data_IF_838241565126
#
_entry.id   IF_838241565126
#
_cell.length_a   1.000
_cell.length_b   1.000
_cell.length_c   1.000
_cell.angle_alpha   90.00
_cell.angle_beta   90.00
_cell.angle_gamma   90.00
#
_symmetry.space_group_name_H-M   'P 1'
#
loop_
_entity.id
_entity.type
_entity.pdbx_description
1 polymer ?
#
# COMPACT_ATOMS: atom_id res chain seq x y z
N UNK A 1 16.77 79.65 30.07
CA UNK A 1 16.60 78.95 29.95
C UNK A 1 18.06 78.25 29.18
N UNK A 2 18.82 77.26 29.90
CA UNK A 2 19.83 77.02 29.77
C UNK A 2 20.53 76.78 28.31
N UNK A 3 21.64 77.01 27.63
CA UNK A 3 22.19 76.44 26.09
C UNK A 3 22.79 75.63 26.53
N UNK A 4 23.44 74.57 25.56
CA UNK A 4 24.51 74.02 25.18
C UNK A 4 24.45 72.71 25.19
N UNK A 5 25.04 71.68 24.17
CA UNK A 5 26.02 71.78 23.36
C UNK A 5 26.69 70.55 22.93
N UNK A 6 26.50 70.38 21.34
CA UNK A 6 27.67 69.65 20.44
C UNK A 6 27.76 68.27 20.84
N UNK A 7 27.92 67.20 20.00
CA UNK A 7 29.14 66.80 19.16
C UNK A 7 28.65 65.40 18.31
N UNK A 8 29.43 65.59 16.96
CA UNK A 8 30.13 65.37 15.89
C UNK A 8 31.19 64.14 16.13
N UNK A 9 30.74 63.01 15.44
CA UNK A 9 31.72 63.08 14.49
C UNK A 9 31.11 61.62 13.42
N UNK A 10 31.01 61.41 12.14
CA UNK A 10 32.21 61.46 11.07
C UNK A 10 32.89 60.20 11.41
N UNK A 11 33.22 59.03 10.58
CA UNK A 11 33.47 58.69 9.09
C UNK A 11 32.67 57.22 8.56
N UNK A 12 32.73 56.65 7.52
CA UNK A 12 33.81 56.59 6.36
C UNK A 12 32.72 55.79 5.46
N UNK A 13 33.12 55.56 3.95
CA UNK A 13 32.46 54.76 3.02
C UNK A 13 33.40 53.72 3.15
N UNK A 14 33.03 52.71 3.01
CA UNK A 14 33.05 51.89 2.12
C UNK A 14 32.65 51.34 0.67
N UNK A 15 32.61 50.91 -0.39
CA UNK A 15 31.99 50.53 -1.68
C UNK A 15 32.62 49.62 -1.18
N UNK A 16 31.74 47.96 -1.32
CA UNK A 16 32.00 47.08 -1.75
C UNK A 16 30.40 46.18 -2.70
N UNK A 17 31.24 45.47 -3.55
CA UNK A 17 30.27 45.29 -4.87
C UNK A 17 29.85 44.18 -4.57
N UNK A 18 28.39 44.20 -5.02
CA UNK A 18 27.87 43.01 -5.19
C UNK A 18 28.02 42.11 -5.62
N UNK A 19 28.27 41.17 -5.04
CA UNK A 19 28.38 39.42 -5.62
C UNK A 19 27.08 38.80 -4.64
N UNK A 20 25.51 38.56 -5.71
CA UNK A 20 24.86 37.75 -5.43
C UNK A 20 24.97 36.44 -4.99
N UNK A 21 25.48 35.87 -4.26
CA UNK A 21 25.16 34.34 -3.88
C UNK A 21 23.92 34.00 -3.53
N UNK A 22 23.04 33.52 -4.67
CA UNK A 22 21.46 33.02 -4.05
C UNK A 22 22.08 32.29 -2.48
N UNK A 23 21.17 32.11 -2.07
CA UNK A 23 21.41 31.48 -0.39
C UNK A 23 21.04 29.53 -1.00
N UNK A 24 22.02 28.63 -0.94
CA UNK A 24 21.65 27.58 -0.95
C UNK A 24 20.61 26.69 -0.34
N UNK A 25 19.37 26.84 -0.90
CA UNK A 25 18.35 25.53 -0.12
C UNK A 25 19.13 24.16 0.36
N UNK A 26 20.14 24.39 1.45
CA UNK A 26 20.32 23.49 2.23
C UNK A 26 19.23 22.33 2.66
N UNK A 27 19.21 21.14 2.61
CA UNK A 27 18.06 20.34 3.68
C UNK A 27 16.87 20.72 4.21
N UNK A 28 16.02 20.31 4.02
CA UNK A 28 14.46 19.78 4.78
C UNK A 28 14.64 18.97 6.31
N UNK A 29 14.45 19.39 6.85
CA UNK A 29 14.77 18.58 8.12
C UNK A 29 14.16 17.29 7.95
N UNK A 30 14.50 16.36 8.15
CA UNK A 30 13.21 14.84 8.51
C UNK A 30 12.94 14.99 9.46
N UNK A 31 11.68 15.55 9.65
CA UNK A 31 10.89 15.51 11.03
C UNK A 31 10.48 13.65 11.63
N UNK A 32 12.13 12.98 11.47
CA UNK A 32 11.49 11.67 12.01
C UNK A 32 10.85 11.57 13.51
N UNK A 33 9.54 10.94 13.87
CA UNK A 33 9.00 10.64 15.10
C UNK A 33 10.30 9.55 15.66
N UNK A 34 11.42 9.81 16.57
CA UNK A 34 11.61 9.33 17.42
C UNK A 34 10.67 8.67 18.47
N UNK A 35 10.25 7.23 18.13
CA UNK A 35 9.26 6.85 18.44
C UNK A 35 10.40 5.47 19.22
N UNK A 36 9.59 5.63 20.49
CA UNK A 36 10.62 4.91 21.60
C UNK A 36 10.24 3.24 21.05
N UNK A 37 11.09 2.51 21.49
CA UNK A 37 11.20 0.74 21.33
C UNK A 37 9.64 0.31 21.65
N UNK A 38 9.69 -0.07 20.27
CA UNK A 38 8.09 -1.12 20.98
C UNK A 38 8.04 -1.81 21.89
N UNK A 39 7.48 -1.34 23.32
CA UNK A 39 7.11 -2.03 24.35
C UNK A 39 6.45 -3.09 23.49
N UNK A 40 6.97 -4.57 23.98
CA UNK A 40 5.98 -6.24 23.79
C UNK A 40 4.63 -5.55 23.24
N UNK A 41 3.99 -5.96 21.91
CA UNK A 41 3.07 -5.69 22.06
C UNK A 41 1.80 -6.69 22.08
N UNK A 42 1.30 -6.63 23.35
CA UNK A 42 0.38 -7.20 23.29
C UNK A 42 -0.66 -8.21 22.24
N UNK A 43 -0.62 -9.06 21.54
CA UNK A 43 -1.22 -9.52 20.52
C UNK A 43 -2.58 -9.44 20.49
N UNK A 44 -3.08 -8.70 19.28
CA UNK A 44 -4.34 -8.74 19.27
C UNK A 44 -5.36 -9.59 19.58
N UNK A 45 -6.56 -8.38 20.77
CA UNK A 45 -7.23 -9.91 21.16
C UNK A 45 -8.01 -11.07 20.01
N UNK A 46 -7.99 -10.69 18.35
CA UNK A 46 -7.97 -11.64 17.08
C UNK A 46 -6.85 -11.15 16.51
N UNK A 47 -7.52 -12.21 15.74
CA UNK A 47 -6.24 -12.34 14.34
C UNK A 47 -7.20 -12.56 13.01
N UNK A 48 -6.67 -12.12 12.30
CA UNK A 48 -6.93 -12.49 10.39
C UNK A 48 -6.36 -13.63 10.20
N UNK A 49 -6.80 -14.72 9.99
CA UNK A 49 -6.06 -15.98 9.30
C UNK A 49 -6.34 -16.37 8.12
N UNK A 50 -5.49 -16.65 6.81
CA UNK A 50 -5.78 -16.85 6.03
C UNK A 50 -5.83 -18.40 6.13
N UNK A 51 -6.47 -19.10 5.72
CA UNK A 51 -7.42 -20.90 5.67
C UNK A 51 -7.93 -21.16 4.32
N UNK A 52 -6.43 -22.01 3.74
CA UNK A 52 -6.43 -22.62 2.23
C UNK A 52 -8.11 -23.50 2.47
N UNK A 53 -8.38 -23.12 1.41
CA UNK A 53 -9.73 -24.02 0.24
C UNK A 53 -8.68 -25.49 0.34
N UNK A 54 -9.60 -26.62 0.38
CA UNK A 54 -9.29 -27.83 -0.30
C UNK A 54 -8.69 -27.96 -1.80
N UNK A 55 -9.30 -26.68 -2.53
CA UNK A 55 -9.17 -26.98 -3.95
C UNK A 55 -9.99 -25.27 -4.53
N UNK A 56 -8.64 -24.90 -5.35
CA UNK A 56 -9.51 -23.43 -5.72
C UNK A 56 -11.00 -23.50 -6.37
N UNK A 57 -11.82 -22.21 -6.27
CA UNK A 57 -13.02 -22.29 -6.46
C UNK A 57 -13.33 -21.02 -7.05
N UNK A 58 -14.45 -20.73 -7.72
CA UNK A 58 -14.61 -19.55 -7.93
C UNK A 58 -15.21 -19.17 -7.05
N UNK A 59 -15.17 -17.48 -7.39
CA UNK A 59 -15.75 -16.57 -6.39
C UNK A 59 -17.36 -16.68 -5.78
N UNK A 60 -18.18 -17.22 -6.92
CA UNK A 60 -19.72 -17.24 -6.76
C UNK A 60 -19.72 -18.55 -6.35
N UNK A 61 -19.37 -19.32 -5.90
CA UNK A 61 -19.41 -20.53 -5.79
C UNK A 61 -19.03 -20.42 -3.81
N UNK A 62 -18.63 -19.99 -3.78
CA UNK A 62 -17.85 -19.58 -2.21
C UNK A 62 -17.46 -18.34 -1.36
N UNK A 63 -18.34 -17.52 -2.10
CA UNK A 63 -18.85 -16.01 -1.59
C UNK A 63 -19.88 -15.98 -0.52
N UNK A 64 -20.91 -16.99 -0.87
CA UNK A 64 -22.09 -17.36 0.25
C UNK A 64 -21.87 -17.68 1.41
N UNK A 65 -20.39 -18.52 1.64
CA UNK A 65 -19.55 -18.80 2.74
C UNK A 65 -19.69 -17.74 4.29
N UNK A 66 -20.69 -17.82 4.81
CA UNK A 66 -20.49 -16.84 6.04
C UNK A 66 -19.61 -17.18 7.21
N UNK A 67 -19.34 -18.68 7.05
CA UNK A 67 -18.65 -19.27 8.70
C UNK A 67 -17.69 -19.94 7.95
N UNK A 68 -16.55 -20.10 8.45
CA UNK A 68 -15.03 -21.26 8.33
C UNK A 68 -14.66 -21.17 9.41
N UNK A 69 -14.53 -23.02 9.91
CA UNK A 69 -14.34 -23.35 10.88
C UNK A 69 -14.93 -22.51 12.70
N UNK A 70 -16.11 -22.08 12.31
CA UNK A 70 -17.02 -21.45 13.09
C UNK A 70 -16.77 -20.16 13.91
N UNK A 71 -15.79 -19.21 12.48
CA UNK A 71 -15.69 -18.04 12.84
C UNK A 71 -16.47 -17.96 11.02
N UNK A 72 -16.45 -15.89 11.36
CA UNK A 72 -17.08 -14.91 10.25
C UNK A 72 -16.15 -15.45 9.58
N UNK A 73 -16.92 -15.88 8.28
CA UNK A 73 -15.41 -14.73 7.14
C UNK A 73 -15.88 -13.69 6.60
N UNK A 74 -14.45 -12.79 6.26
CA UNK A 74 -14.27 -11.70 6.33
C UNK A 74 -14.08 -11.37 5.14
N UNK A 75 -13.73 -12.30 4.25
CA UNK A 75 -12.95 -11.86 3.06
C UNK A 75 -12.13 -13.61 1.98
N UNK A 76 -11.96 -13.39 0.81
CA UNK A 76 -11.49 -14.09 0.19
C UNK A 76 -10.83 -13.96 -0.48
N UNK A 77 -9.38 -15.04 -0.77
CA UNK A 77 -8.18 -14.54 -1.18
C UNK A 77 -7.66 -14.78 -2.37
N UNK A 78 -7.86 -14.82 -3.48
CA UNK A 78 -7.76 -15.29 -5.28
C UNK A 78 -6.15 -15.24 -5.18
N UNK A 79 -5.19 -16.17 -5.98
CA UNK A 79 -3.81 -16.14 -6.69
C UNK A 79 -4.13 -16.57 -7.93
N UNK A 80 -3.93 -15.84 -8.88
CA UNK A 80 -3.97 -16.23 -10.06
C UNK A 80 -2.51 -15.69 -10.51
N UNK A 81 -2.47 -16.86 -12.26
CA UNK A 81 -0.98 -16.55 -12.85
C UNK A 81 -0.27 -15.04 -12.87
N UNK A 82 -1.16 -14.05 -12.41
CA UNK A 82 -0.61 -12.56 -12.79
C UNK A 82 -1.28 -11.49 -11.45
N UNK A 83 -1.97 -12.14 -10.80
CA UNK A 83 -2.71 -10.88 -9.96
C UNK A 83 -2.57 -11.81 -8.71
N UNK A 84 -2.74 -11.26 -7.29
CA UNK A 84 -2.90 -11.73 -6.36
C UNK A 84 -3.65 -10.55 -5.82
N UNK A 85 -4.82 -10.94 -4.97
CA UNK A 85 -5.50 -9.83 -4.23
C UNK A 85 -6.52 -10.53 -3.57
N UNK A 86 -7.81 -9.80 -2.96
CA UNK A 86 -9.30 -10.27 -1.75
C UNK A 86 -9.64 -9.18 -2.75
N UNK A 87 -10.76 -10.21 -2.07
CA UNK A 87 -12.44 -9.82 -2.37
C UNK A 87 -12.97 -9.84 -0.95
N UNK A 88 -13.58 -8.58 -0.66
CA UNK A 88 -14.33 -8.61 0.86
C UNK A 88 -15.85 -8.10 0.53
N UNK A 89 -16.58 -9.21 1.09
CA UNK A 89 -18.21 -9.27 0.73
C UNK A 89 -18.69 -7.64 1.24
N UNK A 90 -17.81 -6.98 2.00
CA UNK A 90 -18.11 -5.67 2.90
C UNK A 90 -18.05 -4.80 1.84
N UNK A 91 -17.03 -4.93 1.07
CA UNK A 91 -16.61 -3.69 0.29
C UNK A 91 -17.73 -2.77 -0.42
N UNK A 92 -18.90 -3.04 -0.18
CA UNK A 92 -20.09 -2.20 -1.01
C UNK A 92 -19.91 -2.29 -2.56
N UNK A 93 -19.01 -3.03 -3.02
CA UNK A 93 -19.12 -3.81 -4.02
C UNK A 93 -19.64 -5.52 -4.12
N UNK A 94 -20.80 -5.32 -5.13
CA UNK A 94 -21.67 -6.60 -5.21
C UNK A 94 -20.73 -7.70 -6.04
N UNK A 95 -21.02 -9.14 -6.02
CA UNK A 95 -20.11 -10.04 -6.48
C UNK A 95 -20.11 -10.12 -8.13
N UNK A 96 -21.25 -9.80 -8.51
CA UNK A 96 -21.51 -9.14 -10.10
C UNK A 96 -20.52 -8.55 -10.58
N UNK A 97 -20.84 -7.42 -10.11
CA UNK A 97 -19.88 -6.07 -10.53
C UNK A 97 -18.74 -6.26 -10.29
N UNK A 98 -18.21 -7.06 -9.38
CA UNK A 98 -16.55 -7.05 -8.88
C UNK A 98 -16.25 -7.84 -10.05
N UNK A 99 -16.43 -9.29 -10.15
CA UNK A 99 -16.47 -10.05 -11.55
C UNK A 99 -16.15 -9.76 -13.02
N UNK A 100 -17.09 -8.35 -12.97
CA UNK A 100 -17.36 -7.78 -14.19
C UNK A 100 -16.01 -6.92 -14.43
N UNK A 101 -15.59 -5.60 -13.33
CA UNK A 101 -14.58 -5.01 -13.47
C UNK A 101 -13.12 -6.08 -13.85
N UNK A 102 -13.08 -7.16 -12.87
CA UNK A 102 -11.75 -8.02 -12.71
C UNK A 102 -11.61 -8.63 -14.02
N UNK A 103 -13.15 -8.60 -14.73
CA UNK A 103 -12.51 -9.39 -16.42
C UNK A 103 -12.12 -8.21 -16.87
N UNK A 104 -12.99 -6.79 -16.23
CA UNK A 104 -12.37 -5.52 -17.62
C UNK A 104 -10.90 -5.43 -17.73
N UNK A 105 -10.46 -5.21 -16.28
CA UNK A 105 -9.40 -5.31 -15.69
C UNK A 105 -8.61 -6.33 -16.38
N UNK A 106 -8.18 -7.44 -16.22
CA UNK A 106 -7.62 -8.48 -16.42
C UNK A 106 -8.02 -9.38 -17.21
N UNK A 107 -8.99 -9.61 -18.09
CA UNK A 107 -9.27 -10.42 -19.21
C UNK A 107 -9.37 -12.20 -18.40
N UNK A 108 -9.62 -12.00 -17.52
CA UNK A 108 -9.71 -13.29 -16.51
C UNK A 108 -10.87 -13.12 -15.75
N UNK A 109 -10.89 -14.21 -14.48
CA UNK A 109 -11.63 -14.63 -13.31
C UNK A 109 -10.60 -14.99 -12.05
N UNK A 110 -11.40 -14.35 -10.44
CA UNK A 110 -10.65 -14.60 -9.68
C UNK A 110 -10.35 -16.06 -9.35
N UNK A 111 -9.32 -16.82 -9.37
CA UNK A 111 -9.07 -17.84 -8.51
C UNK A 111 -8.87 -18.19 -6.84
N UNK A 112 -10.06 -18.62 -6.21
CA UNK A 112 -9.96 -18.22 -5.30
C UNK A 112 -9.31 -19.66 -4.22
N UNK A 113 -8.47 -19.59 -3.81
CA UNK A 113 -7.46 -20.08 -2.62
C UNK A 113 -7.42 -20.48 -1.33
N UNK A 114 -8.04 -19.08 -0.81
CA UNK A 114 -7.92 -19.19 0.55
C UNK A 114 -9.45 -18.59 1.20
N UNK A 115 -9.98 -18.68 2.74
CA UNK A 115 -10.81 -17.79 3.16
C UNK A 115 -9.96 -17.41 3.96
N UNK A 116 -10.40 -15.71 4.53
CA UNK A 116 -10.39 -15.05 5.59
C UNK A 116 -11.02 -15.36 6.35
N UNK A 117 -10.38 -15.32 7.62
CA UNK A 117 -11.37 -15.48 8.90
C UNK A 117 -10.74 -14.55 9.56
N UNK A 118 -11.47 -14.10 10.63
CA UNK A 118 -11.33 -12.76 12.22
C UNK A 118 -11.49 -14.45 13.62
N UNK A 119 -10.45 -14.38 14.21
CA UNK A 119 -10.75 -15.45 15.12
C UNK A 119 -9.48 -14.74 16.47
N UNK A 120 -9.84 -15.45 17.39
CA UNK A 120 -9.17 -15.35 18.89
C UNK A 120 -7.50 -15.43 18.90
N UNK A 121 -6.97 -14.88 19.03
CA UNK A 121 -5.27 -15.53 18.04
C UNK A 121 -4.76 -16.23 18.99
N UNK A 122 -5.52 -16.81 20.53
CA UNK A 122 -4.69 -17.85 20.95
C UNK A 122 -5.22 -19.27 19.95
N UNK A 123 -6.58 -18.97 19.49
CA UNK A 123 -7.35 -20.01 19.26
C UNK A 123 -6.07 -20.28 17.39
N UNK A 124 -6.28 -19.22 16.63
CA UNK A 124 -5.59 -19.07 15.59
C UNK A 124 -3.64 -20.08 15.88
N UNK A 125 -3.33 -19.66 16.87
CA UNK A 125 -2.37 -20.29 17.42
C UNK A 125 -2.52 -21.97 17.50
N UNK A 126 -3.54 -22.37 18.14
CA UNK A 126 -3.30 -23.84 18.26
C UNK A 126 -4.22 -24.22 17.33
N UNK A 127 -4.91 -23.97 16.03
CA UNK A 127 -5.11 -24.35 14.81
C UNK A 127 -4.09 -24.77 14.22
N UNK A 128 -2.71 -23.21 13.91
CA UNK A 128 -1.68 -23.73 13.53
C UNK A 128 -0.96 -25.25 13.45
N UNK A 129 -0.76 -24.98 14.96
CA UNK A 129 -0.17 -26.10 15.60
C UNK A 129 -0.93 -27.80 15.66
N UNK A 130 -2.04 -27.65 15.36
CA UNK A 130 -2.90 -28.80 15.04
C UNK A 130 -2.51 -29.50 13.28
N UNK A 131 -1.29 -28.72 12.64
CA UNK A 131 -1.38 -28.93 11.79
C UNK A 131 -2.64 -29.42 10.19
N UNK A 132 -3.61 -29.50 10.22
CA UNK A 132 -4.46 -29.57 9.51
C UNK A 132 -5.81 -28.34 9.45
N UNK A 133 -5.58 -27.25 8.55
CA UNK A 133 -6.99 -26.83 8.11
C UNK A 133 -6.40 -26.61 6.77
N UNK A 134 -7.56 -27.24 6.49
CA UNK A 134 -7.86 -26.75 4.97
C UNK A 134 -9.46 -26.97 5.02
N UNK A 135 -10.47 -25.88 4.44
CA UNK A 135 -11.95 -26.08 4.27
C UNK A 135 -12.24 -26.14 3.28
N UNK A 136 -12.93 -27.29 3.36
CA UNK A 136 -13.62 -27.81 2.06
C UNK A 136 -15.02 -26.76 1.67
N UNK A 137 -14.76 -26.68 0.63
CA UNK A 137 -15.77 -24.90 0.04
C UNK A 137 -17.27 -25.93 0.07
N UNK A 138 -18.61 -25.17 0.64
CA UNK A 138 -19.68 -25.57 0.30
C UNK A 138 -19.92 -26.34 -0.67
N UNK A 139 -20.05 -27.32 -0.22
CA UNK A 139 -21.17 -28.51 -1.46
C UNK A 139 -21.93 -27.81 -2.26
N UNK A 140 -21.97 -26.68 -3.25
CA UNK A 140 -23.22 -26.34 -4.47
C UNK A 140 -23.65 -27.63 -4.85
N UNK A 141 -25.07 -27.94 -4.55
CA UNK A 141 -25.74 -28.84 -5.11
C UNK A 141 -25.38 -29.31 -6.56
N UNK A 142 -24.93 -28.91 -7.47
CA UNK A 142 -24.59 -28.94 -8.88
C UNK A 142 -23.08 -29.27 -9.18
N UNK A 143 -22.04 -28.79 -8.29
CA UNK A 143 -20.77 -28.77 -8.41
C UNK A 143 -20.34 -30.20 -7.80
N UNK A 144 -19.56 -31.18 -8.46
CA UNK A 144 -18.67 -32.25 -8.26
C UNK A 144 -17.81 -31.35 -8.23
N UNK A 145 -16.82 -32.10 -6.97
CA UNK A 145 -15.34 -30.96 -6.47
C UNK A 145 -14.43 -31.33 -7.41
N UNK A 146 -13.75 -29.74 -8.52
CA UNK A 146 -13.22 -29.83 -9.63
C UNK A 146 -12.38 -28.76 -8.85
N UNK A 147 -11.44 -28.54 -9.04
CA UNK A 147 -10.67 -27.56 -8.93
C UNK A 147 -10.82 -26.73 -9.65
N UNK A 148 -11.63 -25.51 -9.87
CA UNK A 148 -11.45 -24.68 -10.81
C UNK A 148 -10.20 -23.90 -10.92
N UNK A 149 -9.81 -23.50 -12.40
CA UNK A 149 -8.79 -23.22 -13.06
C UNK A 149 -9.28 -21.87 -13.64
N UNK A 150 -9.06 -20.30 -13.67
CA UNK A 150 -9.19 -19.41 -14.26
C UNK A 150 -8.68 -19.28 -15.65
N UNK A 151 -9.78 -18.80 -16.48
CA UNK A 151 -8.82 -18.53 -17.70
C UNK A 151 -7.86 -17.65 -17.69
N UNK A 152 -6.58 -18.04 -18.42
CA UNK A 152 -5.47 -17.52 -18.43
C UNK A 152 -5.58 -16.10 -18.36
N UNK A 153 -4.87 -15.03 -18.03
CA UNK A 153 -5.20 -13.27 -18.21
C UNK A 153 -4.94 -12.92 -19.10
N UNK A 154 -5.61 -12.06 -19.93
CA UNK A 154 -5.29 -11.29 -21.26
C UNK A 154 -4.06 -10.28 -21.21
N UNK A 155 -3.14 -11.21 -22.10
CA UNK A 155 -1.78 -10.22 -22.16
C UNK A 155 -1.93 -8.66 -22.93
N UNK A 156 -2.47 -8.58 -23.34
CA UNK A 156 -3.00 -7.07 -24.21
C UNK A 156 -3.57 -6.68 -22.79
N UNK A 157 -4.66 -6.52 -22.48
CA UNK A 157 -4.91 -6.04 -21.31
C UNK A 157 -4.18 -5.51 -20.04
N UNK A 158 -3.27 -6.41 -20.07
CA UNK A 158 -2.22 -5.84 -18.82
C UNK A 158 -1.34 -5.18 -19.42
N UNK A 159 -0.98 -5.51 -20.41
CA UNK A 159 0.40 -4.39 -20.80
C UNK A 159 -0.51 -3.13 -21.04
N UNK A 160 -1.40 -3.02 -21.89
CA UNK A 160 -2.78 -2.04 -21.73
C UNK A 160 -3.03 -0.81 -20.23
N UNK A 161 -2.92 -1.64 -19.49
CA UNK A 161 -3.24 -1.20 -18.12
C UNK A 161 -1.44 -0.49 -17.85
N UNK A 162 -0.53 -1.47 -17.68
CA UNK A 162 0.89 -0.77 -17.41
C UNK A 162 1.54 0.11 -18.27
N UNK A 163 0.90 0.37 -19.50
CA UNK A 163 1.35 1.41 -20.81
C UNK A 163 0.27 2.47 -20.72
N UNK A 164 -0.57 2.47 -20.07
CA UNK A 164 -1.99 3.51 -19.40
C UNK A 164 -0.81 4.11 -18.18
N UNK A 165 0.01 3.54 -17.20
CA UNK A 165 0.41 4.20 -16.19
C UNK A 165 1.36 4.47 -16.50
N UNK A 166 2.36 4.00 -17.21
CA UNK A 166 3.66 4.45 -17.70
C UNK A 166 3.43 5.94 -18.55
N UNK A 167 2.77 5.91 -19.68
CA UNK A 167 2.01 7.68 -19.54
C UNK A 167 1.53 8.17 -18.64
N UNK A 168 0.78 7.69 -18.15
CA UNK A 168 0.45 9.03 -17.23
C UNK A 168 1.56 9.30 -16.00
N UNK A 169 2.44 8.25 -15.69
CA UNK A 169 3.60 8.81 -14.86
C UNK A 169 4.86 9.46 -15.43
N UNK A 170 4.72 9.80 -16.74
CA UNK A 170 5.33 10.92 -17.87
C UNK A 170 6.58 9.41 -18.03
N UNK A 171 6.50 8.61 -18.18
CA UNK A 171 7.99 7.54 -18.19
C UNK A 171 8.44 6.96 -19.45
N UNK A 172 9.09 8.05 -20.47
CA UNK A 172 10.08 7.47 -21.11
C UNK A 172 10.82 6.48 -21.33
N UNK A 173 9.99 5.10 -21.72
CA UNK A 173 10.95 3.77 -22.12
C UNK A 173 12.20 3.52 -22.89
N UNK A 174 12.31 4.49 -23.80
CA UNK A 174 13.32 5.10 -24.58
C UNK A 174 14.62 5.71 -24.18
N UNK A 175 14.24 6.22 -23.18
CA UNK A 175 15.29 6.74 -21.83
C UNK A 175 15.57 5.75 -21.11
N UNK A 176 14.63 5.41 -20.28
CA UNK A 176 14.80 4.35 -19.51
C UNK A 176 16.38 3.46 -20.07
N UNK A 177 15.84 2.83 -21.41
CA UNK A 177 16.67 1.77 -22.06
C UNK A 177 18.02 2.25 -22.20
N UNK A 178 18.07 3.99 -22.41
CA UNK A 178 19.13 4.37 -22.38
C UNK A 178 20.44 4.92 -21.20
N UNK A 179 19.35 4.64 -20.11
CA UNK A 179 20.04 4.72 -18.92
C UNK A 179 20.95 3.20 -18.52
N UNK A 180 19.54 1.95 -18.90
CA UNK A 180 20.10 0.64 -18.36
C UNK A 180 21.27 0.20 -19.26
N UNK A 181 21.82 0.43 -20.78
CA UNK A 181 22.47 0.67 -21.26
C UNK A 181 24.51 1.20 -20.54
N UNK A 182 23.91 2.44 -20.28
CA UNK A 182 24.84 3.30 -19.37
C UNK A 182 25.01 2.76 -17.75
N UNK A 183 24.24 1.65 -17.23
CA UNK A 183 24.20 1.23 -15.85
C UNK A 183 25.36 0.40 -16.02
N UNK A 184 26.54 1.21 -15.14
CA UNK A 184 27.76 0.41 -14.94
C UNK A 184 27.91 -0.12 -13.42
N UNK A 185 26.41 0.43 -12.21
CA UNK A 185 26.70 0.03 -11.40
C UNK A 185 25.50 -0.93 -11.12
N UNK A 186 25.92 -1.34 -9.56
CA UNK A 186 24.28 -1.75 -9.16
C UNK A 186 23.72 -1.46 -8.12
N UNK A 187 22.63 -1.03 -8.52
CA UNK A 187 21.68 -0.12 -7.73
C UNK A 187 21.88 -0.56 -6.18
N UNK A 188 21.86 -0.01 -5.84
CA UNK A 188 22.27 -0.01 -3.91
C UNK A 188 20.94 1.15 -2.68
N UNK A 189 19.91 1.44 -3.47
CA UNK A 189 18.53 2.03 -3.21
C UNK A 189 17.35 0.72 -3.72
N UNK A 190 16.44 0.55 -2.32
CA UNK A 190 15.62 -0.41 -2.75
C UNK A 190 14.58 0.75 -2.43
N UNK A 191 14.00 1.46 -2.43
CA UNK A 191 13.01 2.49 -3.09
C UNK A 191 12.75 2.54 -4.15
N UNK A 192 11.20 2.86 -4.90
CA UNK A 192 11.01 3.10 -5.98
C UNK A 192 11.33 4.44 -6.30
N UNK A 193 11.84 4.71 -7.36
CA UNK A 193 12.69 5.80 -7.81
C UNK A 193 11.29 6.87 -7.91
N UNK A 194 9.88 6.50 -8.79
CA UNK A 194 9.21 7.02 -9.68
C UNK A 194 7.70 6.07 -8.48
N UNK A 195 6.76 7.17 -8.03
CA UNK A 195 5.41 6.60 -7.18
C UNK A 195 4.37 7.98 -8.25
N UNK A 196 3.57 6.96 -8.68
CA UNK A 196 2.05 7.41 -9.22
C UNK A 196 1.00 7.15 -8.34
N UNK A 197 -0.20 8.39 -8.17
CA UNK A 197 -0.81 8.00 -6.88
C UNK A 197 -2.10 8.70 -7.52
N UNK A 198 -3.10 7.90 -7.77
CA UNK A 198 -4.65 8.50 -8.35
C UNK A 198 -5.55 7.91 -6.88
N UNK A 199 -6.32 8.85 -6.40
CA UNK A 199 -7.26 8.35 -5.47
C UNK A 199 -8.69 8.96 -6.28
N UNK A 200 -9.74 8.31 -6.21
CA UNK A 200 -10.84 8.54 -7.30
C UNK A 200 -11.72 7.90 -6.22
N UNK A 201 -13.27 8.43 -6.58
CA UNK A 201 -14.49 7.88 -6.76
C UNK A 201 -15.39 7.47 -7.64
N UNK A 202 -15.44 6.38 -7.95
CA UNK A 202 -16.07 5.67 -9.21
C UNK A 202 -17.52 5.56 -9.06
N UNK A 203 -17.62 5.18 -7.53
CA UNK A 203 -19.55 5.07 -7.63
C UNK A 203 -19.69 5.93 -6.48
N UNK A 204 -21.05 6.26 -5.41
CA UNK A 204 -21.17 6.46 -4.55
C UNK A 204 -20.80 6.38 -3.14
N UNK A 205 -20.26 4.54 -3.45
CA UNK A 205 -19.88 3.92 -2.47
C UNK A 205 -18.68 3.42 -1.88
N UNK A 206 -17.43 3.93 -3.06
CA UNK A 206 -16.32 2.93 -3.04
C UNK A 206 -15.50 4.22 -3.13
N UNK A 207 -14.11 4.38 -2.92
CA UNK A 207 -13.29 4.85 -3.18
C UNK A 207 -11.95 4.30 -3.82
N UNK A 208 -11.53 4.69 -4.85
CA UNK A 208 -10.48 3.74 -5.65
C UNK A 208 -9.30 4.24 -5.33
N UNK A 209 -8.29 3.64 -4.92
CA UNK A 209 -6.76 4.21 -4.75
C UNK A 209 -6.29 3.21 -5.58
N UNK A 210 -5.42 3.92 -6.90
CA UNK A 210 -4.21 3.01 -7.80
C UNK A 210 -2.72 3.72 -7.52
N UNK A 211 -1.97 2.64 -7.20
CA UNK A 211 -0.78 3.11 -6.81
C UNK A 211 0.34 2.40 -8.38
N UNK A 212 1.16 3.61 -8.92
CA UNK A 212 1.84 2.77 -9.93
C UNK A 212 3.41 3.19 -9.23
N UNK A 213 4.65 2.13 -9.08
CA UNK A 213 5.65 1.72 -8.25
C UNK A 213 6.63 1.51 -9.60
N UNK A 214 7.81 2.55 -9.40
CA UNK A 214 8.41 1.82 -10.46
C UNK A 214 10.14 2.31 -9.86
N UNK A 215 10.66 1.22 -10.55
CA UNK A 215 12.16 1.04 -9.74
C UNK A 215 13.20 1.15 -11.04
N UNK A 216 13.87 2.32 -11.24
CA UNK A 216 14.66 2.51 -12.30
C UNK A 216 15.64 1.78 -12.63
N UNK A 217 16.13 1.00 -13.83
CA UNK A 217 17.16 0.11 -14.06
C UNK A 217 18.76 1.08 -13.36
N UNK A 218 19.77 0.05 -12.42
CA UNK A 218 20.59 0.65 -12.24
C UNK A 218 20.93 1.83 -10.84
N UNK A 219 19.59 2.34 -10.72
CA UNK A 219 19.56 3.08 -9.63
C UNK A 219 18.75 2.43 -8.87
N UNK A 220 17.75 1.86 -8.35
CA UNK A 220 17.12 1.19 -7.23
C UNK A 220 16.36 -0.36 -8.06
N UNK A 221 16.38 -0.97 -6.72
CA UNK A 221 16.04 -2.59 -7.15
C UNK A 221 15.19 -2.88 -5.52
N UNK A 222 14.34 -3.91 -5.86
CA UNK A 222 13.62 -4.48 -4.42
C UNK A 222 14.80 -5.65 -3.92
N UNK A 223 15.39 -6.07 -4.86
CA UNK A 223 16.75 -7.10 -4.58
C UNK A 223 18.09 -6.42 -3.47
N UNK A 224 18.23 -5.01 -3.36
CA UNK A 224 18.77 -4.35 -2.59
C UNK A 224 18.31 -5.01 -1.07
N UNK A 225 17.19 -5.02 -0.65
CA UNK A 225 16.61 -5.35 0.31
C UNK A 225 16.79 -6.88 0.85
N UNK A 226 16.95 -6.82 2.72
CA UNK A 226 17.56 -7.98 3.16
C UNK A 226 16.44 -9.06 2.48
N UNK A 227 16.57 -10.48 2.35
CA UNK A 227 15.78 -11.68 2.44
C UNK A 227 14.34 -11.10 3.62
N UNK A 228 14.53 -10.86 4.99
CA UNK A 228 13.34 -11.11 5.68
C UNK A 228 12.76 -9.76 6.27
N UNK A 229 13.28 -9.00 5.21
CA UNK A 229 12.82 -7.69 5.02
C UNK A 229 11.86 -7.55 3.68
N UNK A 230 10.49 -6.71 4.22
CA UNK A 230 9.22 -6.54 3.06
C UNK A 230 9.33 -4.46 3.15
N UNK A 231 8.22 -4.64 2.53
CA UNK A 231 7.65 -2.91 2.22
C UNK A 231 6.53 -2.97 2.33
N UNK A 232 5.40 -1.68 2.16
CA UNK A 232 4.42 -1.47 2.38
C UNK A 232 4.33 0.23 1.98
N UNK A 233 3.40 0.03 0.30
CA UNK A 233 3.18 1.23 -0.18
C UNK A 233 1.58 1.29 0.65
N UNK A 234 1.54 3.15 1.02
CA UNK A 234 0.38 3.67 2.13
C UNK A 234 -0.42 4.95 1.69
N UNK A 235 -1.47 4.34 1.80
CA UNK A 235 -1.88 6.22 1.53
C UNK A 235 -2.73 6.23 2.76
N UNK A 236 -2.00 7.17 3.40
CA UNK A 236 -3.29 7.96 4.79
C UNK A 236 -4.30 9.06 4.26
N UNK A 237 -5.62 9.01 4.74
CA UNK A 237 -6.60 9.71 4.74
C UNK A 237 -7.23 10.05 6.33
N UNK A 238 -7.19 11.42 6.32
CA UNK A 238 -7.94 11.88 7.72
C UNK A 238 -9.34 12.33 7.61
N UNK A 239 -9.43 12.22 9.00
CA UNK A 239 -10.60 12.97 9.13
C UNK A 239 -10.55 14.89 9.81
N UNK A 240 -11.06 15.56 9.83
CA UNK A 240 -11.38 16.83 10.60
C UNK A 240 -12.11 16.58 11.60
N UNK A 241 -12.65 16.00 11.70
CA UNK A 241 -13.57 15.79 12.51
C UNK A 241 -13.40 15.82 14.30
N UNK A 242 -13.32 16.99 15.07
CA UNK A 242 -13.11 17.32 16.22
C UNK A 242 -13.09 16.06 17.31
N UNK A 243 -13.59 15.24 17.37
CA UNK A 243 -13.56 13.87 18.21
C UNK A 243 -12.93 13.47 17.99
N UNK A 244 -11.82 13.20 17.15
CA UNK A 244 -10.93 12.17 16.78
C UNK A 244 -9.73 13.05 16.40
N UNK A 245 -9.25 13.91 16.44
CA UNK A 245 -8.12 14.78 16.44
C UNK A 245 -7.38 14.55 17.70
N UNK A 246 -7.60 13.74 18.82
CA UNK A 246 -6.90 13.67 19.97
C UNK A 246 -6.87 12.21 19.65
N UNK A 247 -6.23 11.57 20.56
CA UNK A 247 -5.50 10.19 21.18
C UNK A 247 -4.43 9.39 19.96
N UNK A 248 -4.54 7.95 20.20
CA UNK A 248 -3.77 6.77 19.30
C UNK A 248 -4.59 5.60 19.75
N UNK A 249 -4.87 4.88 18.97
CA UNK A 249 -5.30 3.46 19.05
C UNK A 249 -4.82 2.50 19.82
N UNK A 250 -5.25 2.10 21.02
CA UNK A 250 -6.47 1.34 21.45
C UNK A 250 -7.68 2.66 21.56
N UNK A 251 -7.19 3.65 22.12
CA UNK A 251 -7.70 4.57 23.30
C UNK A 251 -8.42 6.04 22.67
N UNK A 252 -8.95 5.49 20.99
CA UNK A 252 -9.95 6.12 20.63
C UNK A 252 -11.33 6.69 21.88
N UNK A 253 -11.85 7.79 22.09
CA UNK A 253 -12.82 7.99 22.85
C UNK A 253 -13.82 7.80 22.83
N UNK A 254 -14.98 7.08 23.80
CA UNK A 254 -15.40 6.31 23.11
C UNK A 254 -16.93 6.78 22.87
N UNK A 255 -17.11 7.92 22.83
CA UNK A 255 -17.85 8.11 21.27
C UNK A 255 -17.39 8.51 20.33
N UNK A 256 -16.24 7.84 19.74
CA UNK A 256 -15.13 7.82 18.56
C UNK A 256 -15.34 6.41 17.96
N UNK A 257 -16.60 5.60 18.42
CA UNK A 257 -16.36 3.77 18.37
C UNK A 257 -16.77 3.73 16.74
N UNK A 258 -16.93 4.83 16.05
CA UNK A 258 -16.54 4.88 14.69
C UNK A 258 -15.39 5.77 13.86
N UNK A 259 -14.01 5.72 14.48
CA UNK A 259 -13.25 6.08 14.13
C UNK A 259 -12.82 5.77 12.50
N UNK A 260 -12.59 4.24 12.41
CA UNK A 260 -12.27 3.29 11.27
C UNK A 260 -13.54 4.16 9.40
N UNK A 261 -14.39 4.82 10.22
CA UNK A 261 -15.52 5.15 9.80
C UNK A 261 -15.20 6.46 9.09
N UNK A 262 -15.12 7.18 9.87
CA UNK A 262 -14.91 8.50 9.50
C UNK A 262 -13.91 9.34 8.72
N UNK A 263 -12.85 9.02 8.31
CA UNK A 263 -12.05 9.56 6.91
C UNK A 263 -12.91 8.89 5.58
N UNK A 264 -12.83 10.07 4.57
CA UNK A 264 -13.59 9.09 3.54
C UNK A 264 -13.70 8.00 3.05
N UNK A 265 -12.89 7.14 2.89
CA UNK A 265 -12.53 5.90 2.61
C UNK A 265 -12.03 5.27 4.22
N UNK A 266 -12.81 3.98 4.58
CA UNK A 266 -12.81 2.99 5.57
C UNK A 266 -11.47 2.42 5.91
N UNK A 267 -10.88 2.00 6.40
CA UNK A 267 -9.39 1.04 6.77
C UNK A 267 -9.70 -0.48 6.74
N UNK A 268 -11.43 -1.13 6.58
CA UNK A 268 -11.16 -2.46 6.71
C UNK A 268 -12.47 -2.65 5.34
N UNK A 269 -12.49 -4.09 5.24
CA UNK A 269 -13.32 -4.79 3.85
C UNK A 269 -13.12 -4.25 2.94
N UNK A 270 -12.08 -3.97 2.72
CA UNK A 270 -11.71 -3.54 1.09
C UNK A 270 -11.45 -4.24 0.04
N UNK A 271 -12.29 -4.39 -1.24
CA UNK A 271 -11.04 -5.36 -2.12
C UNK A 271 -9.84 -4.76 -2.90
N UNK A 272 -8.65 -5.67 -3.09
CA UNK A 272 -7.19 -5.31 -3.18
C UNK A 272 -6.75 -6.04 -4.25
N UNK A 273 -5.73 -5.54 -5.08
CA UNK A 273 -5.12 -6.60 -6.12
C UNK A 273 -3.96 -5.79 -6.28
N UNK A 274 -2.55 -6.44 -6.47
CA UNK A 274 -1.67 -6.77 -6.77
C UNK A 274 -1.07 -7.09 -8.29
N UNK A 275 -0.31 -6.30 -9.58
CA UNK A 275 0.37 -6.87 -10.15
C UNK A 275 1.76 -6.27 -10.61
N UNK A 276 3.03 -6.94 -11.39
CA UNK A 276 4.23 -6.53 -11.22
C UNK A 276 4.15 -6.63 -13.04
N UNK A 277 5.33 -6.16 -13.66
CA UNK A 277 5.70 -6.24 -14.91
C UNK A 277 6.91 -6.12 -15.20
N UNK A 278 7.53 -7.91 -15.62
CA UNK A 278 8.74 -7.77 -15.93
C UNK A 278 9.36 -7.75 -17.53
N UNK A 279 8.69 -7.19 -18.36
CA UNK A 279 8.85 -7.10 -19.89
C UNK A 279 9.05 -8.52 -20.35
N UNK A 280 8.52 -9.82 -19.93
CA UNK A 280 8.66 -10.59 -20.23
C UNK A 280 7.62 -11.55 -21.08
N UNK A 281 6.08 -10.23 -20.98
CA UNK A 281 5.17 -11.42 -20.80
C UNK A 281 4.14 -11.54 -19.73
N UNK A 282 2.84 -11.90 -19.72
CA UNK A 282 2.50 -12.19 -18.00
C UNK A 282 3.32 -13.76 -17.86
N UNK A 283 4.18 -13.41 -16.57
CA UNK A 283 4.89 -14.25 -15.66
C UNK A 283 3.79 -14.77 -15.17
N UNK A 284 4.10 -15.91 -13.92
CA UNK A 284 3.14 -16.41 -12.70
C UNK A 284 3.81 -15.56 -11.82
N UNK A 285 2.92 -14.68 -11.35
CA UNK A 285 3.13 -13.97 -10.17
C UNK A 285 3.58 -15.33 -8.64
N UNK A 286 4.64 -14.73 -8.35
CA UNK A 286 5.08 -15.48 -7.48
C UNK A 286 4.37 -15.64 -6.07
N UNK A 287 3.82 -16.85 -5.68
CA UNK A 287 2.76 -16.92 -4.76
C UNK A 287 3.90 -17.12 -3.41
N UNK A 288 5.24 -16.76 -3.73
CA UNK A 288 5.90 -16.78 -2.60
C UNK A 288 6.63 -14.86 -2.38
N UNK A 289 5.85 -13.77 -3.15
CA UNK A 289 5.30 -12.32 -3.34
C UNK A 289 5.22 -12.16 -1.53
N UNK A 290 4.18 -12.63 -1.49
CA UNK A 290 3.62 -12.71 -0.24
C UNK A 290 2.68 -10.76 0.43
N UNK A 291 2.20 -10.93 -1.15
CA UNK A 291 1.65 -9.33 -1.14
C UNK A 291 0.40 -9.63 0.37
N UNK A 292 -0.05 -9.04 0.98
CA UNK A 292 -1.26 -8.36 2.14
C UNK A 292 -1.50 -7.39 1.84
N UNK A 293 -2.99 -7.17 2.59
CA UNK A 293 -3.20 -5.58 3.01
C UNK A 293 -3.06 -5.12 4.34
N UNK A 294 -2.33 -4.31 4.53
CA UNK A 294 -2.28 -4.10 5.76
C UNK A 294 -3.70 -3.49 6.66
N UNK A 295 -4.05 -3.76 7.27
CA UNK A 295 -5.18 -3.33 8.31
C UNK A 295 -4.70 -3.33 9.97
N UNK A 296 -3.75 -3.34 10.55
CA UNK A 296 -3.38 -3.07 10.83
C UNK A 296 -3.04 -1.71 11.62
N UNK A 297 -3.76 -1.56 12.45
CA UNK A 297 -4.16 0.21 13.02
C UNK A 297 -4.09 0.58 14.33
N UNK A 298 -3.70 -0.65 15.05
CA UNK A 298 -3.24 -0.72 15.88
C UNK A 298 -2.58 0.67 16.71
N UNK A 299 -1.78 0.94 15.85
CA UNK A 299 -0.74 2.58 16.75
C UNK A 299 -1.52 3.85 15.99
N UNK A 300 -2.33 3.89 15.13
CA UNK A 300 -2.41 4.99 14.41
C UNK A 300 -3.11 6.33 15.36
N UNK A 301 -3.35 7.77 14.77
CA UNK A 301 -3.91 8.37 15.50
C UNK A 301 -5.58 8.10 15.10
N UNK A 302 -6.27 8.92 16.04
CA UNK A 302 -7.74 8.07 15.87
C UNK A 302 -8.53 9.00 14.60
N UNK A 303 -7.83 10.00 14.29
CA UNK A 303 -8.32 10.64 12.72
C UNK A 303 -8.01 10.17 10.84
N UNK A 304 -7.09 9.30 11.37
CA UNK A 304 -6.13 8.51 10.43
C UNK A 304 -6.64 6.93 9.99
N UNK A 305 -7.40 6.66 8.96
CA UNK A 305 -7.26 5.30 8.56
C UNK A 305 -5.85 5.33 7.45
N UNK A 306 -4.87 4.29 7.19
CA UNK A 306 -4.23 3.86 6.95
C UNK A 306 -4.35 2.99 5.78
N UNK A 307 -4.36 2.56 4.19
CA UNK A 307 -4.76 2.30 2.80
C UNK A 307 -3.60 1.51 2.65
N UNK A 308 -3.03 0.45 3.07
CA UNK A 308 -1.83 0.02 2.67
C UNK A 308 -1.51 -1.36 2.27
N UNK A 309 -0.93 -1.12 1.29
CA UNK A 309 -0.88 -3.03 1.05
C UNK A 309 0.99 -2.86 1.07
N UNK A 310 1.47 -4.25 1.16
CA UNK A 310 2.40 -4.81 1.93
C UNK A 310 3.00 -6.00 0.47
N UNK A 311 4.16 -5.79 0.56
CA UNK A 311 5.03 -7.29 0.05
C UNK A 311 6.00 -7.64 0.54
N UNK A 312 5.67 -8.82 1.21
CA UNK A 312 6.88 -9.52 2.27
C UNK A 312 8.35 -10.25 1.79
N UNK A 313 8.13 -10.09 0.42
CA UNK A 313 9.45 -10.61 -0.56
C UNK A 313 9.49 -9.80 -1.48
N UNK A 314 10.01 -8.70 -1.53
CA UNK A 314 10.37 -7.94 -2.67
C UNK A 314 11.27 -8.53 -3.47
N UNK A 315 12.13 -8.96 -3.07
CA UNK A 315 13.19 -9.44 -3.65
C UNK A 315 12.82 -10.72 -4.95
N UNK A 316 11.81 -11.21 -4.56
CA UNK A 316 11.03 -11.95 -5.38
C UNK A 316 10.36 -11.33 -6.46
N UNK A 317 10.44 -9.99 -7.09
CA UNK A 317 9.60 -9.62 -7.73
C UNK A 317 10.59 -8.89 -9.03
N UNK A 318 9.74 -9.99 -9.98
CA UNK A 318 10.66 -9.91 -11.36
C UNK A 318 11.06 -8.47 -12.07
N UNK A 319 12.19 -8.74 -13.01
CA UNK A 319 12.59 -7.31 -13.46
C UNK A 319 12.21 -7.47 -14.84
N UNK A 320 11.96 -6.48 -16.08
CA UNK A 320 12.17 -6.13 -17.11
C UNK A 320 13.88 -6.67 -17.41
N UNK A 321 13.94 -7.38 -18.98
CA UNK A 321 15.45 -7.18 -19.50
C UNK A 321 16.22 -5.74 -19.54
N UNK A 322 15.95 -4.93 -19.19
CA UNK A 322 16.66 -3.65 -19.02
C UNK A 322 16.87 -3.83 -17.65
N UNK A 323 16.66 -4.07 -16.40
CA UNK A 323 16.51 -4.45 -15.40
C UNK A 323 15.48 -3.19 -14.65
N UNK A 324 14.57 -2.79 -15.01
CA UNK A 324 13.53 -2.16 -14.55
C UNK A 324 12.44 -2.99 -13.60
N UNK A 325 11.94 -2.21 -13.14
CA UNK A 325 10.88 -3.47 -11.91
C UNK A 325 9.44 -2.31 -12.20
N UNK A 326 8.61 -2.71 -12.40
CA UNK A 326 7.35 -2.05 -11.81
C UNK A 326 6.16 -2.96 -11.17
N UNK A 327 5.17 -2.08 -10.16
CA UNK A 327 4.22 -2.67 -9.89
C UNK A 327 3.16 -1.68 -9.23
N UNK A 328 2.13 -2.27 -10.09
CA UNK A 328 0.44 -1.91 -10.24
C UNK A 328 -0.52 -2.58 -8.99
N UNK A 329 -0.43 -1.37 -7.51
CA UNK A 329 -1.45 -1.76 -6.61
C UNK A 329 -2.85 -1.15 -6.82
N UNK A 330 -4.28 -1.75 -6.76
CA UNK A 330 -5.44 -1.43 -6.58
C UNK A 330 -6.27 -1.76 -5.14
N UNK A 331 -6.75 -0.61 -5.16
CA UNK A 331 -7.40 -0.72 -3.32
C UNK A 331 -8.65 -0.31 -3.73
N UNK A 332 -9.70 -0.75 -3.59
CA UNK A 332 -11.15 -0.28 -4.04
C UNK A 332 -11.87 -0.07 -2.47
N UNK A 333 -11.70 0.50 -1.73
CA UNK A 333 -12.54 0.76 -0.61
C UNK A 333 -13.94 1.39 0.04
N UNK A 334 -14.48 0.23 1.17
CA UNK A 334 -15.85 1.26 1.35
C UNK A 334 -15.62 2.70 1.83
N UNK A 335 -16.52 3.45 0.99
CA UNK A 335 -16.90 4.76 1.70
C UNK A 335 -16.86 4.96 3.14
N UNK A 336 -16.65 5.93 3.41
CA UNK A 336 -16.18 6.16 4.64
C UNK A 336 -17.50 7.66 4.41
N UNK A 337 -17.42 7.73 5.87
CA UNK A 337 -18.57 9.68 6.37
C UNK A 337 -18.46 10.77 6.06
N UNK A 338 -17.38 11.11 6.14
CA UNK A 338 -16.81 12.28 5.64
C UNK A 338 -16.30 12.25 4.02
N UNK A 339 -16.90 13.42 3.69
CA UNK A 339 -16.84 13.74 1.70
C UNK A 339 -15.53 13.53 1.33
N UNK A 340 -14.50 14.48 1.92
CA UNK A 340 -13.56 14.98 2.12
C UNK A 340 -12.70 14.84 3.25
N UNK A 341 -11.20 14.78 2.78
CA UNK A 341 -10.42 14.53 4.01
C UNK A 341 -8.58 14.82 3.34
N UNK A 342 -7.80 15.38 4.28
CA UNK A 342 -6.59 15.73 3.69
C UNK A 342 -6.08 14.24 4.07
N UNK A 343 -4.64 14.14 2.64
CA UNK A 343 -4.53 12.58 2.56
C UNK A 343 -3.06 12.83 2.89
N UNK A 344 -2.46 11.69 2.93
CA UNK A 344 -0.66 11.45 3.04
C UNK A 344 -0.21 10.12 2.19
N UNK A 345 1.25 10.27 1.90
CA UNK A 345 1.36 8.35 1.36
C UNK A 345 2.98 8.69 1.27
N UNK A 346 3.56 7.16 2.13
CA UNK A 346 4.39 6.48 1.94
C UNK A 346 4.76 5.18 2.08
N UNK A 347 5.80 5.07 1.60
CA UNK A 347 6.40 3.66 1.09
C UNK A 347 7.53 3.43 2.28
N UNK A 348 7.59 2.32 3.33
CA UNK A 348 8.14 1.82 4.42
C UNK A 348 8.70 0.69 4.60
N UNK A 349 10.21 0.66 4.47
CA UNK A 349 10.06 -1.08 4.64
C UNK A 349 9.64 -1.80 6.30
N UNK A 350 8.84 -3.11 5.91
CA UNK A 350 8.70 -3.58 6.92
C UNK A 350 9.43 -4.99 7.40
N UNK A 351 9.11 -5.44 8.64
CA UNK A 351 10.13 -6.82 8.83
C UNK A 351 9.23 -8.07 9.00
N UNK A 352 9.15 -9.23 8.31
CA UNK A 352 8.35 -9.98 8.57
C UNK A 352 9.32 -11.25 9.51
N UNK A 353 9.80 -11.01 10.68
CA UNK A 353 10.30 -11.73 11.54
C UNK A 353 8.84 -12.12 12.27
N UNK A 354 8.22 -11.52 12.25
CA UNK A 354 6.89 -11.43 13.25
C UNK A 354 6.09 -12.44 12.04
N UNK A 355 6.03 -12.51 11.15
CA UNK A 355 5.34 -13.58 10.49
C UNK A 355 6.33 -15.51 10.53
N UNK A 356 7.17 -15.14 10.84
CA UNK A 356 8.32 -16.22 10.79
C UNK A 356 8.09 -17.25 12.51
N UNK A 357 8.15 -16.03 13.57
CA UNK A 357 7.48 -16.13 14.71
C UNK A 357 5.98 -16.79 14.73
N UNK A 358 5.14 -16.39 14.42
CA UNK A 358 3.78 -15.96 14.79
C UNK A 358 3.28 -16.82 13.20
N UNK A 359 3.53 -17.93 12.61
CA UNK A 359 3.08 -18.19 10.92
C UNK A 359 1.49 -18.81 11.06
N UNK A 360 0.88 -18.23 12.15
CA UNK A 360 -0.42 -18.57 11.99
C UNK A 360 -1.26 -17.71 12.03
N UNK A 361 -0.66 -16.00 11.79
CA UNK A 361 -1.33 -14.99 11.52
C UNK A 361 -1.83 -14.52 10.14
N UNK A 362 -2.24 -13.93 9.66
CA UNK A 362 -2.30 -13.20 8.21
C UNK A 362 -0.83 -12.46 8.04
N UNK A 363 -0.20 -12.43 6.81
CA UNK A 363 0.28 -11.90 6.66
C UNK A 363 0.46 -10.15 7.14
N UNK A 364 -0.77 -9.76 7.07
CA UNK A 364 -0.81 -8.61 8.31
C UNK A 364 -0.62 -8.05 8.73
N UNK A 365 -1.06 -9.62 9.34
CA UNK A 365 -1.18 -9.24 11.62
C UNK A 365 0.31 -9.23 11.69
N UNK A 366 1.81 -10.00 11.16
CA UNK A 366 2.25 -10.11 11.31
C UNK A 366 3.55 -9.63 10.97
N UNK A 367 3.34 -9.09 9.75
CA UNK A 367 4.36 -7.84 9.44
C UNK A 367 4.14 -6.47 10.40
N UNK A 368 5.65 -6.20 10.26
CA UNK A 368 5.33 -4.82 11.33
C UNK A 368 6.62 -3.82 11.08
N UNK A 369 6.66 -2.45 11.26
CA UNK A 369 7.27 -1.61 11.34
C UNK A 369 8.41 -2.02 12.11
N UNK A 370 9.75 -2.18 11.72
CA UNK A 370 11.12 -2.43 12.26
C UNK A 370 11.97 -1.13 12.42
N UNK A 371 12.73 -1.13 13.09
CA UNK A 371 14.30 -0.37 13.34
C UNK A 371 14.98 -1.67 11.85
N UNK A 372 14.90 -1.34 10.31
CA UNK A 372 15.96 -1.75 9.08
C UNK A 372 16.60 -0.91 9.19
N UNK A 373 17.79 -0.96 8.72
CA UNK A 373 18.70 -0.15 7.82
C UNK A 373 18.48 1.01 6.62
N UNK A 374 17.04 0.39 6.43
CA UNK A 374 16.23 1.36 5.16
C UNK A 374 15.65 2.32 5.48
N UNK A 375 15.54 3.06 4.70
CA UNK A 375 14.57 5.12 5.20
C UNK A 375 13.30 4.66 4.47
N UNK A 376 12.45 5.14 5.09
CA UNK A 376 10.76 5.33 4.18
C UNK A 376 11.23 6.51 3.17
N UNK A 377 9.96 5.95 2.15
CA UNK A 377 9.85 6.93 1.16
C UNK A 377 8.60 7.45 0.83
N UNK A 378 8.72 9.11 1.56
CA UNK A 378 7.67 10.12 1.17
C UNK A 378 7.05 9.71 -0.21
N UNK A 379 5.64 9.81 -0.56
CA UNK A 379 4.90 9.92 -1.66
C UNK A 379 3.87 11.74 -1.70
N UNK A 380 3.50 11.90 -0.26
CA UNK A 380 3.30 13.06 -0.56
C UNK A 380 3.15 13.35 1.65
N UNK A 381 3.32 13.82 1.88
CA UNK A 381 3.67 14.90 2.87
C UNK A 381 2.17 15.57 3.35
N UNK A 382 1.60 15.31 4.92
CA UNK A 382 0.35 16.05 5.26
C UNK A 382 0.50 16.89 5.45
N UNK A 383 1.15 17.79 5.61
CA UNK A 383 1.56 19.05 5.76
C UNK A 383 1.03 20.22 4.67
N UNK A 384 0.79 19.22 3.23
CA UNK A 384 0.84 19.73 2.39
C UNK A 384 -1.02 20.05 2.17
N UNK A 385 -1.47 19.69 2.99
CA UNK A 385 -2.81 20.27 2.95
C UNK A 385 -3.88 19.31 1.51
N UNK A 386 -3.45 18.52 0.65
CA UNK A 386 -4.06 18.31 -0.17
C UNK A 386 -5.73 17.23 0.28
N UNK A 387 -6.37 17.52 -0.41
CA UNK A 387 -7.96 16.90 -0.13
C UNK A 387 -7.96 15.95 -1.01
N UNK A 388 -8.84 14.63 -0.60
CA UNK A 388 -9.37 14.11 -1.76
C UNK A 388 -10.92 13.59 -1.35
N UNK A 389 -11.46 13.31 -2.33
CA UNK A 389 -11.68 11.70 -2.56
C UNK A 389 -11.17 11.91 -4.40
N UNK A 390 -10.59 13.03 -4.97
CA UNK A 390 -10.36 13.23 -6.23
C UNK A 390 -8.82 13.70 -6.22
N UNK A 391 -7.94 12.92 -6.18
CA UNK A 391 -6.55 13.58 -6.57
C UNK A 391 -5.00 12.31 -7.37
N UNK A 392 -4.98 12.90 -7.73
CA UNK A 392 -3.78 12.42 -8.49
C UNK A 392 -2.41 12.90 -8.30
N UNK A 393 -1.77 12.70 -7.92
CA UNK A 393 -0.02 13.22 -7.92
C UNK A 393 0.96 12.12 -8.19
N UNK A 394 1.92 12.55 -8.94
CA UNK A 394 3.07 11.60 -8.75
C UNK A 394 4.47 12.43 -8.20
N UNK A 395 5.05 11.52 -8.01
CA UNK A 395 6.95 12.00 -6.94
C UNK A 395 7.63 10.86 -7.21
N UNK A 396 8.60 11.42 -7.73
CA UNK A 396 9.81 11.53 -8.70
C UNK A 396 11.05 11.35 -6.98
N UNK A 397 12.19 10.81 -7.84
CA UNK A 397 13.58 11.30 -6.98
C UNK A 397 13.41 10.61 -5.46
N UNK A 398 13.15 9.67 -5.64
CA UNK A 398 13.02 8.78 -4.04
C UNK A 398 12.10 9.47 -3.44
N UNK A 399 11.26 10.31 -3.50
CA UNK A 399 10.26 11.05 -2.88
C UNK A 399 11.49 12.22 -2.54
N UNK A 400 12.60 12.88 -2.96
CA UNK A 400 12.92 13.84 -2.72
C UNK A 400 12.66 14.94 -3.76
N UNK A 401 11.92 14.79 -4.96
CA UNK A 401 11.63 15.60 -5.03
C UNK A 401 9.90 15.88 -4.79
N UNK A 402 9.72 17.08 -4.55
CA UNK A 402 8.20 17.62 -4.11
C UNK A 402 7.12 16.88 -5.38
N UNK A 403 6.07 16.39 -4.60
CA UNK A 403 5.16 15.75 -5.38
C UNK A 403 4.15 16.58 -6.50
N UNK A 404 3.81 16.30 -7.15
CA UNK A 404 2.99 17.29 -8.28
C UNK A 404 1.83 16.76 -8.96
N UNK A 405 0.74 17.49 -8.54
CA UNK A 405 -0.64 17.33 -8.56
C UNK A 405 -0.94 17.46 -10.38
N UNK A 406 -1.63 16.34 -10.56
CA UNK A 406 -2.05 16.81 -12.21
C UNK A 406 -3.65 16.25 -12.04
N UNK A 407 -4.59 16.27 -13.22
CA UNK A 407 -5.77 16.11 -12.98
C UNK A 407 -5.74 14.54 -13.25
N UNK A 408 -6.92 14.14 -12.20
CA UNK A 408 -7.66 12.83 -12.34
C UNK A 408 -8.53 12.95 -13.56
#
# INVERSE_FOLDING_TARGET
MKKSRLMATGATAAVLALVATAPSYAAEPGGEATGSPPTAVSAPATARVDVPLTSHQRLQDVVSMEEALGYPVSAFRFENDVVVGEYSPSSGVDVETYLAEFNDLYGTQPEISHVVVEMPTEQAKSLYMSKGLTVSPPLSSTARSSSYVAPAADPARIEQLFESRRERAGIDMAGVDQQARGAARAATRWEPTSVDVQITRPTSSTVLFDQYLNWYPGQASTDVMNGEDGWEAEVNVYTDASAYQVNQRPNCSVAAANYKDRPFAKNYGWNWSVMYDSGFGLNPLPSRLGAYADYNDLFDECNRNSIGIGIRSPQTLGAWPNGMQEMLILVTAPRGLDNIGRISGNIQPVNSTGCLLQPWLSNTDCMGLTQTGYQSRGTLASWRNWTAPTVCWNSGGYGEIPPSKYPC
#
